data_IF_554097932666
#
_entry.id   IF_554097932666
#
_cell.length_a   1.000
_cell.length_b   1.000
_cell.length_c   1.000
_cell.angle_alpha   90.00
_cell.angle_beta   90.00
_cell.angle_gamma   90.00
#
_symmetry.space_group_name_H-M   'P 1'
#
loop_
_entity.id
_entity.type
_entity.pdbx_description
1 polymer ?
#
# COMPACT_ATOMS: atom_id res chain seq x y z
N UNK A 1 -0.36 -12.04 -7.20
CA UNK A 1 -0.79 -10.73 -7.45
C UNK A 1 -1.86 -10.56 -5.97
N UNK A 2 -1.73 -9.65 -5.32
CA UNK A 2 -2.69 -9.44 -4.66
C UNK A 2 -4.74 -9.04 -4.84
N UNK A 3 -4.94 -10.40 -4.45
CA UNK A 3 -6.49 -10.83 -5.26
C UNK A 3 -7.51 -9.52 -4.49
N UNK A 4 -7.09 -8.36 -4.91
CA UNK A 4 -8.34 -7.63 -4.23
C UNK A 4 -9.02 -7.36 -5.33
N UNK A 5 -10.20 -7.25 -6.05
CA UNK A 5 -10.40 -7.52 -6.81
C UNK A 5 -11.58 -5.84 -6.94
N UNK A 6 -10.48 -5.00 -7.36
CA UNK A 6 -11.51 -3.49 -6.89
C UNK A 6 -10.20 -2.41 -6.33
N UNK A 7 -9.30 -2.95 -6.09
CA UNK A 7 -8.42 -1.52 -5.10
C UNK A 7 -7.06 -1.27 -6.33
N UNK A 8 -6.98 -0.21 -6.45
CA UNK A 8 -5.35 -0.02 -7.19
C UNK A 8 -4.44 -0.05 -6.54
N UNK A 9 -3.17 -0.40 -7.15
CA UNK A 9 -1.84 -0.58 -7.22
C UNK A 9 -1.38 0.31 -6.10
N UNK A 10 -1.86 1.97 -6.84
CA UNK A 10 -1.45 2.85 -5.49
C UNK A 10 -2.10 2.82 -3.89
N UNK A 11 -3.35 2.42 -3.76
CA UNK A 11 -4.12 2.22 -2.50
C UNK A 11 -3.34 0.69 -1.75
N UNK A 12 -2.98 0.31 -2.91
CA UNK A 12 -1.89 -0.84 -2.12
C UNK A 12 -0.53 -0.36 -1.53
N UNK A 13 0.28 0.48 -2.37
CA UNK A 13 1.49 0.93 -1.67
C UNK A 13 0.90 2.20 -0.68
N UNK A 14 0.09 2.99 -1.07
CA UNK A 14 -0.40 3.79 0.44
C UNK A 14 -0.70 2.62 1.82
N UNK A 15 -1.50 1.59 1.50
CA UNK A 15 -1.92 1.25 2.81
C UNK A 15 -0.38 0.43 3.11
N UNK A 16 0.48 -0.15 2.26
CA UNK A 16 1.56 -0.55 3.32
C UNK A 16 2.64 0.44 3.61
N UNK A 17 1.97 1.38 3.44
CA UNK A 17 3.23 2.94 4.65
C UNK A 17 2.47 2.53 5.67
N UNK A 18 1.17 3.04 5.33
CA UNK A 18 0.03 3.33 6.88
C UNK A 18 0.34 2.09 7.75
N UNK A 19 0.55 0.44 6.56
CA UNK A 19 0.25 -0.51 8.20
C UNK A 19 1.66 -0.79 8.95
N UNK A 20 2.81 0.20 8.70
CA UNK A 20 3.83 0.47 9.10
C UNK A 20 4.25 0.51 10.81
N UNK A 21 4.58 0.03 11.72
CA UNK A 21 4.27 -0.04 13.21
C UNK A 21 5.04 1.38 13.59
N UNK A 22 5.81 2.40 13.04
CA UNK A 22 5.93 3.92 13.57
C UNK A 22 4.73 4.65 13.03
N UNK A 23 3.59 4.40 12.64
CA UNK A 23 2.44 4.80 12.75
C UNK A 23 2.48 6.43 11.40
N UNK A 24 3.33 5.95 9.99
CA UNK A 24 3.79 7.21 9.47
C UNK A 24 2.23 7.14 8.77
N UNK A 25 2.22 8.77 8.51
CA UNK A 25 1.31 9.81 7.86
C UNK A 25 1.69 10.39 6.42
N UNK A 26 1.17 9.70 5.08
CA UNK A 26 1.95 10.13 4.23
C UNK A 26 1.07 11.19 3.34
N UNK A 27 2.18 12.15 3.30
CA UNK A 27 1.26 13.71 2.37
C UNK A 27 0.61 12.83 0.90
N UNK A 28 0.23 13.86 0.75
CA UNK A 28 -0.57 13.75 -0.60
C UNK A 28 -0.26 14.99 -1.45
N UNK A 29 0.42 14.59 -2.67
CA UNK A 29 1.31 15.58 -3.07
C UNK A 29 0.26 16.30 -4.85
N UNK A 30 -0.34 15.24 -4.96
CA UNK A 30 -1.36 14.93 -6.45
C UNK A 30 -2.42 16.12 -6.58
N UNK A 31 -2.90 16.54 -7.57
CA UNK A 31 -3.77 17.61 -7.45
C UNK A 31 -4.81 16.61 -8.54
N UNK A 32 -4.47 15.26 -8.70
CA UNK A 32 -5.48 14.54 -9.77
C UNK A 32 -6.40 14.01 -8.57
N UNK A 33 -7.82 14.22 -8.52
CA UNK A 33 -9.13 13.65 -8.17
C UNK A 33 -9.05 12.48 -7.61
N UNK A 34 -9.19 11.60 -8.82
CA UNK A 34 -9.16 10.18 -9.16
C UNK A 34 -7.97 9.26 -8.03
N UNK A 35 -6.63 10.19 -8.03
CA UNK A 35 -5.17 9.81 -7.25
C UNK A 35 -5.78 10.49 -5.91
N UNK A 36 -6.12 11.35 -5.31
CA UNK A 36 -6.54 11.66 -4.30
C UNK A 36 -7.69 10.59 -3.83
N UNK A 37 -8.28 10.22 -4.52
CA UNK A 37 -9.63 9.18 -4.10
C UNK A 37 -9.29 7.53 -3.98
N UNK A 38 -8.00 7.33 -4.69
CA UNK A 38 -7.05 6.14 -4.34
C UNK A 38 -6.15 6.38 -3.21
N UNK A 39 -5.60 7.42 -3.00
CA UNK A 39 -4.90 7.62 -1.30
C UNK A 39 -5.69 7.31 -0.47
N UNK A 40 -7.12 8.12 -0.48
CA UNK A 40 -7.47 7.59 0.93
C UNK A 40 -8.20 6.57 0.52
N UNK A 41 -8.89 5.72 -0.46
CA UNK A 41 -9.23 4.43 -0.20
C UNK A 41 -8.44 3.40 0.19
N UNK A 42 -6.78 3.51 0.44
CA UNK A 42 -5.67 3.00 0.69
C UNK A 42 -6.46 2.32 2.67
N UNK A 43 -6.68 4.12 3.16
CA UNK A 43 -7.32 3.79 4.62
C UNK A 43 -8.25 2.09 5.22
N UNK A 44 -8.72 1.94 4.18
CA UNK A 44 -9.81 0.64 4.49
C UNK A 44 -9.00 -0.74 4.24
N UNK A 45 -7.56 -0.65 3.56
CA UNK A 45 -7.18 -1.63 2.95
C UNK A 45 -5.96 -2.30 3.88
N UNK A 46 -6.04 -3.48 4.68
CA UNK A 46 -5.56 -4.17 5.30
C UNK A 46 -5.04 -5.17 4.95
N UNK A 47 -3.64 -4.98 4.68
CA UNK A 47 -2.71 -5.93 4.31
C UNK A 47 -2.07 -7.11 5.86
N UNK A 48 -2.27 -8.28 5.15
CA UNK A 48 -1.46 -9.35 5.95
C UNK A 48 0.14 -9.35 6.79
N UNK A 49 0.89 -9.47 7.38
CA UNK A 49 2.23 -9.27 7.87
C UNK A 49 2.79 -9.83 6.85
N UNK A 50 2.23 -10.98 5.85
CA UNK A 50 2.93 -11.70 4.88
C UNK A 50 2.76 -11.20 3.73
N UNK A 51 1.89 -10.33 3.00
CA UNK A 51 1.64 -9.51 2.06
C UNK A 51 2.40 -8.09 2.30
N UNK A 52 2.34 -7.56 3.44
CA UNK A 52 3.50 -6.36 3.56
C UNK A 52 4.42 -7.16 3.64
N UNK A 53 5.06 -8.07 3.89
CA UNK A 53 6.38 -8.77 3.80
C UNK A 53 6.78 -8.83 1.90
N UNK A 54 5.57 -9.11 1.96
CA UNK A 54 6.10 -9.95 0.33
C UNK A 54 5.96 -8.38 -0.10
N UNK A 55 5.72 -7.17 -0.52
CA UNK A 55 5.71 -6.24 -0.96
C UNK A 55 6.99 -5.66 -0.39
N UNK A 56 7.57 -5.74 0.59
CA UNK A 56 8.95 -5.47 1.05
C UNK A 56 10.30 -6.35 0.14
N UNK A 57 9.97 -7.26 0.48
CA UNK A 57 11.24 -8.45 -0.66
C UNK A 57 10.66 -8.35 -2.60
N UNK A 58 9.89 -7.89 -2.76
CA UNK A 58 9.59 -7.48 -4.03
C UNK A 58 10.44 -6.56 -4.30
N UNK A 59 10.86 -5.08 -3.91
CA UNK A 59 11.20 -4.34 -3.94
C UNK A 59 13.04 -4.31 -3.91
N UNK A 60 13.03 -5.32 -3.01
CA UNK A 60 14.76 -5.87 -3.17
C UNK A 60 15.47 -6.80 -3.52
N UNK A 61 14.41 -7.13 -4.70
CA UNK A 61 14.99 -8.59 -4.78
C UNK A 61 15.14 -9.83 -4.45
N UNK A 62 14.77 -9.66 -3.31
CA UNK A 62 15.31 -10.93 -2.12
C UNK A 62 13.97 -11.69 -1.88
N UNK A 63 14.65 -12.95 -1.95
CA UNK A 63 13.62 -14.06 -1.64
C UNK A 63 12.90 -13.86 -0.46
N UNK A 64 11.85 -13.99 -0.05
CA UNK A 64 10.94 -14.47 1.19
C UNK A 64 11.80 -15.46 2.32
N UNK A 65 12.58 -15.26 3.24
CA UNK A 65 13.65 -16.51 3.78
C UNK A 65 12.29 -17.36 4.41
#
# INVERSE_FOLDING_TARGET
MFKNSGVSEESIAFAWVLRHPAHIQPIVGTRTPERIKSAAAATEVTLTREEWYRLYFSVNGKKQP
#
